data_IF_271635111938
#
_entry.id   IF_271635111938
#
_cell.length_a   1.000
_cell.length_b   1.000
_cell.length_c   1.000
_cell.angle_alpha   90.00
_cell.angle_beta   90.00
_cell.angle_gamma   90.00
#
_symmetry.space_group_name_H-M   'P 1'
#
loop_
_entity.id
_entity.type
_entity.pdbx_description
1 polymer ?
#
# COMPACT_ATOMS: atom_id res chain seq x y z
N UNK A 1 -4.25 28.39 -4.11
CA UNK A 1 -3.94 27.23 -3.29
C UNK A 1 -2.22 26.74 -2.81
N UNK A 2 -1.24 27.06 -4.42
CA UNK A 2 -0.30 26.67 -3.89
C UNK A 2 1.11 27.72 -3.31
N UNK A 3 0.31 28.59 -2.48
CA UNK A 3 1.08 29.79 -1.40
C UNK A 3 1.92 29.44 -0.28
N UNK A 4 1.16 27.72 0.26
CA UNK A 4 1.72 27.10 1.01
C UNK A 4 2.74 26.15 1.08
N UNK A 5 2.94 25.95 -0.11
CA UNK A 5 3.93 24.83 -1.01
C UNK A 5 5.39 24.89 -0.23
N UNK A 6 5.77 23.82 -0.14
CA UNK A 6 7.08 23.96 0.10
C UNK A 6 8.12 24.51 -0.96
N UNK A 7 7.83 24.42 -2.43
CA UNK A 7 8.29 25.70 -3.62
C UNK A 7 8.07 27.02 -3.82
N UNK A 8 6.91 27.49 -3.22
CA UNK A 8 6.65 28.84 -2.83
C UNK A 8 7.00 29.41 -1.39
N UNK A 9 7.20 28.11 -0.28
CA UNK A 9 8.31 28.97 0.61
C UNK A 9 9.38 29.35 0.08
N UNK A 10 10.13 28.53 -0.66
CA UNK A 10 11.74 28.40 -1.02
C UNK A 10 11.53 29.87 -2.01
N UNK A 11 10.87 30.04 -3.03
CA UNK A 11 10.70 31.16 -3.44
C UNK A 11 10.76 32.34 -2.72
N UNK A 12 10.20 32.65 -1.99
CA UNK A 12 9.89 33.59 -0.77
C UNK A 12 11.23 33.46 -0.36
N UNK A 13 11.55 32.82 0.41
CA UNK A 13 13.18 32.89 1.44
C UNK A 13 14.31 33.40 -0.09
N UNK A 14 14.20 32.87 -1.35
CA UNK A 14 15.09 33.61 -2.08
C UNK A 14 15.06 34.69 -2.34
N UNK A 15 13.86 35.15 -2.75
CA UNK A 15 13.87 36.88 -2.79
C UNK A 15 13.67 37.50 -1.59
N UNK A 16 13.45 37.29 -0.38
CA UNK A 16 14.28 37.40 1.25
C UNK A 16 15.30 37.94 1.37
N UNK A 17 16.79 36.71 0.83
CA UNK A 17 17.79 36.68 0.82
C UNK A 17 18.25 37.43 -0.21
N UNK A 18 17.40 37.85 -1.34
CA UNK A 18 18.25 38.74 -2.49
C UNK A 18 18.24 40.32 -1.90
N UNK A 19 17.00 40.66 -1.16
CA UNK A 19 16.29 42.04 -0.51
C UNK A 19 18.06 42.24 0.13
N UNK A 20 18.34 41.56 1.25
CA UNK A 20 19.19 41.38 2.17
C UNK A 20 20.43 41.43 1.82
N UNK A 21 20.80 41.32 0.55
CA UNK A 21 22.20 41.15 -0.43
C UNK A 21 22.60 42.75 0.35
N UNK A 22 24.15 42.87 0.71
CA UNK A 22 24.76 43.91 1.01
C UNK A 22 23.92 44.92 1.88
N UNK A 23 23.16 44.29 2.58
CA UNK A 23 22.31 45.12 3.94
C UNK A 23 22.87 44.62 5.18
N UNK A 24 23.30 46.05 6.45
CA UNK A 24 23.56 45.14 7.50
C UNK A 24 22.30 44.73 8.16
N UNK A 25 22.24 43.80 9.41
CA UNK A 25 21.49 43.04 9.99
C UNK A 25 20.57 43.98 10.85
N UNK A 26 19.28 44.04 10.47
CA UNK A 26 18.18 44.59 11.05
C UNK A 26 17.76 44.18 12.35
N UNK A 27 18.20 42.71 12.95
CA UNK A 27 18.25 42.49 14.21
C UNK A 27 16.54 41.54 14.31
N UNK A 28 15.68 42.01 13.35
CA UNK A 28 14.31 41.56 13.18
C UNK A 28 14.13 40.37 12.72
N UNK A 29 13.37 39.13 13.43
CA UNK A 29 12.74 38.01 13.22
C UNK A 29 11.77 38.07 12.08
N UNK A 30 12.05 37.05 10.87
CA UNK A 30 11.47 36.76 9.62
C UNK A 30 10.84 35.39 9.36
N UNK A 31 11.33 34.86 10.60
CA UNK A 31 10.78 33.42 10.15
C UNK A 31 11.53 32.11 10.34
N UNK A 32 11.39 31.33 10.48
CA UNK A 32 12.46 29.62 10.63
C UNK A 32 13.39 29.60 9.27
N UNK A 33 12.34 30.27 8.34
CA UNK A 33 13.22 29.77 6.75
C UNK A 33 13.92 31.13 6.21
N UNK A 34 14.12 32.63 6.74
CA UNK A 34 14.42 33.62 6.45
C UNK A 34 15.73 33.51 7.24
N UNK A 35 16.33 32.64 7.70
CA UNK A 35 17.83 33.01 8.20
C UNK A 35 18.93 33.31 6.88
N UNK A 36 19.67 34.18 6.96
CA UNK A 36 20.69 34.61 6.41
C UNK A 36 21.54 33.21 5.16
N UNK A 37 21.39 33.31 4.31
CA UNK A 37 22.00 32.16 3.76
C UNK A 37 23.15 32.96 2.27
N UNK A 38 24.37 33.12 2.71
CA UNK A 38 25.45 33.73 1.67
C UNK A 38 25.46 32.99 0.57
N UNK A 39 25.36 31.81 0.59
CA UNK A 39 25.64 30.95 -0.74
C UNK A 39 24.16 30.97 -1.04
N UNK A 40 24.55 31.53 -2.83
CA UNK A 40 22.85 31.36 -3.46
C UNK A 40 23.12 30.21 -4.49
N UNK A 41 22.12 29.64 -4.34
CA UNK A 41 21.54 28.81 -5.22
C UNK A 41 21.64 29.42 -6.48
N UNK A 42 22.50 28.88 -7.40
CA UNK A 42 22.31 29.94 -9.05
C UNK A 42 21.27 28.90 -9.66
N UNK A 43 21.14 29.44 -10.59
CA UNK A 43 20.18 28.96 -12.12
C UNK A 43 21.27 27.77 -12.66
N UNK A 44 20.73 26.81 -13.10
CA UNK A 44 21.37 25.60 -14.06
C UNK A 44 20.80 25.64 -15.63
N UNK A 45 21.67 25.21 -16.04
CA UNK A 45 21.33 25.10 -17.99
C UNK A 45 19.98 24.49 -17.78
N UNK A 46 19.36 23.43 -16.73
CA UNK A 46 18.80 22.75 -16.45
C UNK A 46 17.22 23.35 -16.15
N UNK A 47 17.55 24.77 -15.26
CA UNK A 47 16.43 25.72 -14.79
C UNK A 47 16.87 26.25 -13.95
N UNK A 48 15.82 27.38 -13.22
CA UNK A 48 15.83 28.19 -12.28
C UNK A 48 16.31 27.08 -10.90
N UNK A 49 16.65 27.80 -10.22
CA UNK A 49 16.87 27.26 -8.44
C UNK A 49 15.48 26.41 -8.04
N UNK A 50 14.69 27.65 -7.72
CA UNK A 50 13.71 27.17 -7.52
C UNK A 50 12.50 25.79 -8.58
N UNK A 51 12.63 26.10 -9.15
CA UNK A 51 12.42 25.12 -10.65
C UNK A 51 12.54 23.93 -10.15
N UNK A 52 11.24 22.83 -10.25
CA UNK A 52 11.06 21.25 -9.79
C UNK A 52 12.02 20.49 -10.33
N UNK A 53 12.99 20.96 -11.53
CA UNK A 53 14.78 20.09 -11.64
C UNK A 53 15.79 20.42 -10.91
N UNK A 54 15.81 21.59 -10.10
CA UNK A 54 17.39 21.80 -9.53
C UNK A 54 16.72 22.03 -8.44
N UNK A 55 15.64 22.11 -7.91
CA UNK A 55 15.31 22.22 -6.13
C UNK A 55 15.85 20.67 -5.24
N UNK A 56 15.73 20.95 -4.46
CA UNK A 56 16.03 19.82 -3.59
C UNK A 56 14.81 20.12 -2.63
N UNK A 57 13.86 18.92 -2.33
CA UNK A 57 12.77 18.87 -1.61
C UNK A 57 11.44 18.39 -2.18
N UNK A 58 9.90 18.42 -1.50
CA UNK A 58 8.77 18.35 -1.86
C UNK A 58 8.91 18.95 -3.29
N UNK A 59 8.40 18.62 -4.04
CA UNK A 59 8.26 18.56 -5.45
C UNK A 59 6.88 19.39 -5.91
N UNK A 60 6.58 20.10 -6.75
CA UNK A 60 5.13 20.74 -7.05
C UNK A 60 4.21 19.39 -7.58
N UNK A 61 3.49 19.13 -7.31
CA UNK A 61 2.35 18.16 -8.24
C UNK A 61 2.01 18.73 -9.50
N UNK A 62 1.70 18.21 -10.97
CA UNK A 62 1.21 18.76 -11.83
C UNK A 62 -0.44 18.90 -11.43
N UNK A 63 -0.55 20.07 -11.86
CA UNK A 63 -2.12 20.32 -11.28
C UNK A 63 -3.70 19.93 -12.21
N UNK A 64 -3.12 19.75 -13.49
CA UNK A 64 -4.13 19.80 -14.51
C UNK A 64 -3.90 18.15 -14.87
N UNK A 65 -3.19 16.96 -14.10
CA UNK A 65 -3.36 15.34 -14.83
C UNK A 65 -3.99 14.96 -13.58
N UNK A 66 -4.68 13.99 -14.10
CA UNK A 66 -4.57 12.78 -13.22
C UNK A 66 -3.60 11.80 -13.58
N UNK A 67 -3.38 11.03 -12.39
CA UNK A 67 -3.17 9.98 -12.01
C UNK A 67 -3.56 8.73 -12.67
N UNK A 68 -3.34 7.89 -13.56
CA UNK A 68 -4.34 7.06 -13.78
C UNK A 68 -4.02 5.19 -12.63
N UNK A 69 -5.07 5.41 -11.65
CA UNK A 69 -4.63 4.60 -10.74
C UNK A 69 -5.50 2.81 -11.33
N UNK A 70 -4.70 2.28 -11.00
CA UNK A 70 -5.15 0.25 -11.56
C UNK A 70 -4.43 -0.39 -10.39
N UNK A 71 -5.53 -0.92 -9.40
CA UNK A 71 -5.41 -1.88 -8.90
C UNK A 71 -4.36 -3.12 -9.19
N UNK A 72 -3.44 -3.42 -8.42
CA UNK A 72 -2.50 -4.54 -8.64
C UNK A 72 -3.08 -6.03 -7.18
N UNK A 73 -3.93 -6.62 -7.71
CA UNK A 73 -4.40 -7.78 -7.13
C UNK A 73 -3.28 -8.49 -6.67
N UNK A 74 -1.90 -8.86 -7.14
CA UNK A 74 -1.39 -9.55 -7.27
C UNK A 74 -0.78 -9.52 -5.68
N UNK A 75 -0.92 -10.62 -4.85
CA UNK A 75 -0.02 -10.43 -3.91
C UNK A 75 1.46 -11.01 -3.96
N UNK A 76 2.65 -10.53 -3.10
CA UNK A 76 3.78 -10.95 -3.15
C UNK A 76 4.23 -12.03 -1.90
N UNK A 77 3.04 -13.04 -1.59
CA UNK A 77 3.21 -14.15 -1.23
C UNK A 77 4.07 -15.16 -1.15
N UNK A 78 4.89 -15.63 -0.34
CA UNK A 78 5.50 -16.78 -0.40
C UNK A 78 5.13 -17.65 -0.43
N UNK A 79 4.75 -18.98 -1.68
CA UNK A 79 3.70 -19.76 -2.06
C UNK A 79 4.18 -20.93 -0.93
N UNK A 80 5.51 -21.12 -1.09
CA UNK A 80 5.66 -22.28 0.10
C UNK A 80 5.88 -22.48 1.86
N UNK A 81 6.31 -20.99 1.89
CA UNK A 81 5.86 -20.61 3.54
C UNK A 81 4.41 -20.26 3.75
N UNK A 82 3.88 -20.36 2.95
CA UNK A 82 2.31 -19.82 3.10
C UNK A 82 1.13 -21.57 3.26
N UNK A 83 1.73 -22.15 2.75
CA UNK A 83 1.10 -23.76 2.57
C UNK A 83 2.17 -24.14 3.82
N UNK A 84 3.19 -24.76 3.71
CA UNK A 84 3.90 -25.30 4.56
C UNK A 84 4.53 -24.60 5.89
N UNK A 85 4.91 -23.35 5.71
CA UNK A 85 5.24 -22.82 6.19
C UNK A 85 7.17 -22.95 6.64
N UNK A 86 7.75 -23.81 5.62
CA UNK A 86 8.69 -23.74 5.15
C UNK A 86 9.55 -23.03 3.84
N UNK A 87 9.89 -22.21 4.24
CA UNK A 87 10.52 -22.05 2.87
C UNK A 87 11.59 -22.30 2.63
N UNK A 88 12.23 -22.95 1.57
CA UNK A 88 13.62 -23.52 1.06
C UNK A 88 14.46 -22.43 1.05
N UNK A 89 14.20 -21.25 0.73
CA UNK A 89 15.22 -20.03 0.39
C UNK A 89 15.22 -19.63 1.61
N UNK A 90 14.75 -19.65 2.96
CA UNK A 90 14.59 -18.97 4.48
C UNK A 90 14.77 -18.10 4.25
N UNK A 91 15.07 -16.55 5.25
CA UNK A 91 14.97 -14.92 5.08
C UNK A 91 15.65 -14.30 3.67
N UNK A 92 16.24 -15.39 2.80
CA UNK A 92 16.45 -14.85 1.31
C UNK A 92 15.22 -14.67 0.34
N UNK A 93 14.34 -15.52 0.57
CA UNK A 93 12.88 -15.23 -0.18
C UNK A 93 12.57 -13.95 -0.69
N UNK A 94 12.44 -13.25 -2.02
CA UNK A 94 12.22 -12.58 -2.03
C UNK A 94 10.59 -11.98 -2.00
N UNK A 95 9.74 -12.83 -1.52
CA UNK A 95 8.27 -13.10 -1.52
C UNK A 95 7.93 -12.99 0.16
N UNK A 96 6.90 -12.45 1.10
CA UNK A 96 6.46 -12.40 1.76
C UNK A 96 6.34 -13.66 2.93
N UNK A 97 6.75 -14.05 3.82
CA UNK A 97 7.11 -14.82 4.81
C UNK A 97 5.30 -14.52 5.85
N UNK A 98 4.34 -14.90 5.13
CA UNK A 98 3.31 -14.72 5.80
C UNK A 98 2.26 -15.95 5.68
N UNK A 99 1.54 -16.35 7.01
CA UNK A 99 0.68 -17.74 7.01
C UNK A 99 -0.94 -16.84 7.22
N UNK A 100 -1.01 -15.57 6.80
CA UNK A 100 -2.71 -15.38 7.14
C UNK A 100 -3.44 -15.80 5.50
N UNK A 101 -4.24 -16.13 6.11
CA UNK A 101 -5.72 -16.49 5.59
C UNK A 101 -6.71 -15.70 4.29
N UNK A 102 -6.71 -14.39 4.54
CA UNK A 102 -7.56 -12.92 4.62
C UNK A 102 -7.81 -13.19 3.69
N UNK A 103 -9.15 -12.96 2.66
CA UNK A 103 -9.64 -12.93 1.38
C UNK A 103 -9.30 -12.07 1.04
N UNK A 104 -9.00 -11.88 -0.47
CA UNK A 104 -8.37 -10.87 -1.35
C UNK A 104 -9.50 -9.96 -2.13
N UNK A 105 -9.36 -9.01 -2.16
CA UNK A 105 -10.11 -7.67 -2.50
C UNK A 105 -11.37 -8.18 -3.14
N UNK A 106 -10.95 -8.68 -4.54
CA UNK A 106 -11.62 -9.61 -5.63
C UNK A 106 -12.34 -10.10 -5.33
N UNK A 107 -12.07 -11.23 -4.09
CA UNK A 107 -13.22 -12.17 -3.64
C UNK A 107 -14.24 -11.81 -2.20
N UNK A 108 -13.75 -10.27 -2.07
CA UNK A 108 -14.52 -9.31 -1.50
C UNK A 108 -15.76 -9.12 -1.79
N UNK A 109 -15.07 -7.99 -2.91
CA UNK A 109 -16.13 -7.43 -3.47
C UNK A 109 -17.19 -8.62 -4.94
N UNK A 110 -16.65 -9.84 -4.90
CA UNK A 110 -17.39 -10.96 -5.26
C UNK A 110 -18.28 -11.43 -4.46
N UNK A 111 -17.97 -11.42 -3.16
CA UNK A 111 -18.69 -12.20 -1.85
C UNK A 111 -20.12 -10.93 -1.92
N UNK A 112 -19.62 -9.70 -1.67
CA UNK A 112 -20.88 -8.28 -1.69
C UNK A 112 -21.65 -8.48 -2.59
N UNK A 113 -21.17 -8.59 -3.86
CA UNK A 113 -22.27 -8.19 -5.14
C UNK A 113 -23.18 -9.55 -4.96
N UNK A 114 -22.86 -10.86 -4.29
CA UNK A 114 -23.26 -11.99 -4.43
C UNK A 114 -24.22 -12.03 -2.81
N UNK A 115 -24.53 -10.71 -2.33
CA UNK A 115 -25.14 -10.36 -0.93
C UNK A 115 -24.72 -11.53 -0.66
N UNK A 116 -23.20 -12.54 0.30
CA UNK A 116 -23.18 -13.10 0.80
C UNK A 116 -22.85 -12.79 2.58
N UNK A 117 -22.37 -11.65 2.05
CA UNK A 117 -21.14 -10.73 3.37
C UNK A 117 -22.38 -10.56 4.60
N UNK A 118 -23.27 -10.46 4.24
CA UNK A 118 -24.67 -10.54 5.64
C UNK A 118 -24.97 -11.64 5.82
N UNK A 119 -24.46 -12.91 5.64
CA UNK A 119 -25.39 -13.89 5.68
C UNK A 119 -24.44 -14.61 6.67
N UNK A 120 -24.74 -14.01 8.17
CA UNK A 120 -24.06 -14.86 9.33
C UNK A 120 -24.76 -15.92 9.78
N UNK A 121 -24.47 -16.95 8.80
CA UNK A 121 -24.85 -18.30 9.13
C UNK A 121 -23.98 -18.87 10.01
N UNK A 122 -25.21 -18.99 10.87
CA UNK A 122 -24.73 -19.26 12.39
C UNK A 122 -23.85 -20.18 12.97
N UNK A 123 -23.64 -21.18 12.33
CA UNK A 123 -22.83 -21.97 12.50
C UNK A 123 -21.42 -22.27 11.34
N UNK A 124 -21.01 -21.25 11.00
CA UNK A 124 -19.87 -20.84 9.85
C UNK A 124 -18.76 -21.62 10.42
N UNK A 125 -18.76 -20.93 11.59
CA UNK A 125 -17.21 -21.88 12.51
C UNK A 125 -17.46 -22.67 13.18
N UNK A 126 -18.72 -23.51 13.15
CA UNK A 126 -18.39 -24.84 13.83
C UNK A 126 -17.81 -25.73 12.83
N UNK A 127 -16.37 -26.32 13.60
CA UNK A 127 -15.59 -27.70 13.30
C UNK A 127 -16.76 -28.52 14.01
N UNK A 128 -17.86 -29.00 13.24
CA UNK A 128 -18.43 -30.45 13.11
C UNK A 128 -17.31 -31.52 12.99
N UNK A 129 -17.06 -32.36 14.38
CA UNK A 129 -16.52 -33.74 14.02
C UNK A 129 -16.95 -34.11 12.69
N UNK A 130 -17.05 -34.26 11.75
CA UNK A 130 -17.37 -35.42 10.46
C UNK A 130 -16.92 -36.27 11.37
N UNK A 131 -17.47 -37.21 12.28
CA UNK A 131 -17.23 -38.19 12.75
C UNK A 131 -17.12 -39.32 11.40
N UNK A 132 -16.13 -40.35 11.51
CA UNK A 132 -16.15 -41.04 10.03
C UNK A 132 -17.41 -42.23 9.76
N UNK A 133 -18.28 -42.10 10.48
CA UNK A 133 -19.42 -42.77 9.98
C UNK A 133 -20.58 -41.65 8.78
N UNK A 134 -20.64 -40.27 8.82
CA UNK A 134 -21.20 -39.44 7.68
C UNK A 134 -20.25 -39.83 6.70
N UNK A 135 -19.13 -39.75 6.49
CA UNK A 135 -18.23 -40.05 5.15
C UNK A 135 -18.87 -41.61 4.43
N UNK A 136 -19.67 -42.99 5.49
CA UNK A 136 -19.59 -44.04 4.68
C UNK A 136 -21.14 -43.63 3.57
N UNK A 137 -20.74 -44.00 2.54
CA UNK A 137 -21.84 -44.53 1.88
C UNK A 137 -23.37 -45.35 2.08
N UNK A 138 -23.90 -45.10 2.61
CA UNK A 138 -25.51 -45.16 3.04
C UNK A 138 -26.07 -46.62 2.03
N UNK A 139 -25.45 -46.30 1.02
CA UNK A 139 -25.94 -47.80 0.25
C UNK A 139 -24.71 -48.30 -0.78
N UNK A 140 -24.92 -49.47 -1.01
CA UNK A 140 -24.30 -50.24 -1.69
C UNK A 140 -23.62 -50.05 -3.12
N UNK A 141 -22.47 -49.18 -3.50
CA UNK A 141 -22.73 -48.72 -5.16
C UNK A 141 -22.23 -49.50 -5.78
N UNK A 142 -22.57 -50.90 -5.58
CA UNK A 142 -22.73 -52.10 -6.89
C UNK A 142 -24.14 -52.16 -7.15
N UNK A 143 -25.21 -51.91 -6.03
CA UNK A 143 -26.71 -52.65 -5.83
C UNK A 143 -27.69 -51.48 -5.30
N UNK A 144 -27.15 -50.31 -4.71
CA UNK A 144 -27.79 -49.14 -4.50
C UNK A 144 -28.78 -49.39 -3.33
N UNK A 145 -28.79 -51.34 -2.77
CA UNK A 145 -29.61 -51.23 -1.23
C UNK A 145 -28.54 -50.75 -0.17
N UNK A 146 -29.18 -51.03 0.72
CA UNK A 146 -28.82 -51.10 1.99
C UNK A 146 -27.95 -52.26 2.28
N UNK A 147 -26.63 -52.14 2.55
CA UNK A 147 -25.48 -53.20 3.28
C UNK A 147 -26.32 -54.50 4.07
N UNK A 148 -26.15 -55.48 3.23
CA UNK A 148 -26.56 -56.71 3.92
C UNK A 148 -24.83 -57.56 3.94
N UNK A 149 -24.49 -57.69 5.39
CA UNK A 149 -23.33 -58.24 5.49
C UNK A 149 -21.74 -57.47 4.91
N UNK A 150 -21.71 -56.50 5.69
CA UNK A 150 -20.49 -55.41 4.65
C UNK A 150 -19.06 -56.05 5.74
N UNK A 151 -18.16 -56.14 4.41
CA UNK A 151 -16.82 -56.60 4.71
C UNK A 151 -15.90 -55.34 4.93
#
# INVERSE_FOLDING_TARGET
MHSLDAQAIFERQLELNKEREGKIDDGMYRGQTAYAKYLTKQDSIMGKASSNLVRQGPFRAAENIRVTTRWDYQQDLCKDYKDTGFCGFGDSCKFVHDRTDYKAGWELERDYDAGLLDKKEENMFEIREISDDDTKPINCQICDNTFVNPV
#
